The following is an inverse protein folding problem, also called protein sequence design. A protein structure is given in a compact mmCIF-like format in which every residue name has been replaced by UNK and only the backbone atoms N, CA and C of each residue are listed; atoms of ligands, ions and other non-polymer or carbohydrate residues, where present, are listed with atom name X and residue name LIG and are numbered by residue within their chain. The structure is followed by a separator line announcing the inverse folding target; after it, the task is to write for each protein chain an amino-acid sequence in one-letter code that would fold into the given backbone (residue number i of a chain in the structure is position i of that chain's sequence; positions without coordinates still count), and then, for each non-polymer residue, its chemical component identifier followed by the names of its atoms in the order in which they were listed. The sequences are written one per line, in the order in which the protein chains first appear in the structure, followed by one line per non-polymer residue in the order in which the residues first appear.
data_IF_668899462315
#
_entry.id   IF_668899462315
#
_cell.length_a   1.000
_cell.length_b   1.000
_cell.length_c   1.000
_cell.angle_alpha   90.00
_cell.angle_beta   90.00
_cell.angle_gamma   90.00
#
_symmetry.space_group_name_H-M   'P 1'
#
loop_
_entity.id
_entity.type
_entity.pdbx_description
1 polymer ?
#
# COMPACT_ATOMS: atom_id res chain seq x y z
N UNK A 1 9.69 2.99 -23.54
CA UNK A 1 8.78 3.38 -22.73
C UNK A 1 9.79 3.58 -21.17
N UNK A 2 10.74 4.51 -20.54
CA UNK A 2 11.50 4.31 -19.50
C UNK A 2 9.69 4.09 -18.44
N UNK A 3 10.92 3.34 -17.17
CA UNK A 3 10.14 2.82 -16.03
C UNK A 3 8.72 3.94 -15.23
N UNK A 4 9.56 5.12 -15.10
CA UNK A 4 8.94 6.36 -14.63
C UNK A 4 7.58 6.41 -15.12
N UNK A 5 7.45 6.62 -16.41
CA UNK A 5 6.72 6.97 -17.69
C UNK A 5 5.42 5.70 -17.73
N UNK A 6 6.07 4.48 -17.48
CA UNK A 6 4.67 3.34 -17.37
C UNK A 6 3.97 3.58 -16.17
N UNK A 7 4.51 3.51 -15.18
CA UNK A 7 4.43 3.90 -13.25
C UNK A 7 3.37 5.09 -13.73
N UNK A 8 3.44 6.09 -14.19
CA UNK A 8 2.78 7.49 -14.23
C UNK A 8 1.49 7.37 -15.09
N UNK A 9 1.82 6.60 -15.89
CA UNK A 9 0.55 6.29 -16.90
C UNK A 9 -0.28 5.38 -16.95
N UNK A 10 -0.06 4.44 -16.03
CA UNK A 10 -1.35 3.62 -15.26
C UNK A 10 -1.64 4.81 -13.88
N UNK A 11 -0.85 5.14 -12.96
CA UNK A 11 -1.54 6.07 -12.10
C UNK A 11 -2.55 7.00 -12.50
N UNK A 12 -2.06 8.00 -13.90
CA UNK A 12 -3.18 8.55 -14.47
C UNK A 12 -4.36 8.22 -14.72
N UNK A 13 -4.65 6.78 -15.26
CA UNK A 13 -5.83 6.30 -15.50
C UNK A 13 -6.83 5.64 -13.76
N UNK A 14 -5.95 5.55 -13.18
CA UNK A 14 -5.87 5.20 -11.44
C UNK A 14 -6.42 5.56 -10.40
N UNK A 15 -5.04 6.61 -10.34
CA UNK A 15 -5.30 7.92 -9.20
C UNK A 15 -4.68 9.00 -10.04
N UNK A 16 -5.78 10.25 -10.07
CA UNK A 16 -5.28 11.07 -10.96
C UNK A 16 -4.08 12.28 -10.19
N UNK A 17 -4.39 11.95 -8.71
CA UNK A 17 -4.15 12.99 -7.51
C UNK A 17 -2.83 12.77 -7.41
N UNK A 18 -2.43 11.59 -7.12
CA UNK A 18 -1.29 10.99 -7.01
C UNK A 18 -0.17 11.18 -8.45
N UNK A 19 -0.68 11.13 -9.07
CA UNK A 19 -0.42 11.23 -10.60
C UNK A 19 0.28 12.42 -10.74
N UNK A 20 -0.49 13.75 -10.35
CA UNK A 20 -0.41 15.00 -10.13
C UNK A 20 0.83 15.64 -9.23
N UNK A 21 0.87 14.95 -8.12
CA UNK A 21 1.86 15.12 -7.10
C UNK A 21 3.41 15.14 -7.60
N UNK A 22 3.06 13.39 -7.87
CA UNK A 22 4.67 12.56 -8.50
C UNK A 22 4.87 13.65 -9.84
N UNK A 23 4.53 14.14 -10.84
CA UNK A 23 4.94 14.52 -11.84
C UNK A 23 5.36 16.26 -11.54
N UNK A 24 4.77 16.88 -10.15
CA UNK A 24 5.31 18.10 -10.09
C UNK A 24 6.67 17.46 -9.11
N UNK A 25 7.44 16.53 -8.76
CA UNK A 25 8.63 16.53 -8.27
C UNK A 25 9.84 16.78 -9.64
N UNK A 26 10.75 17.05 -9.68
CA UNK A 26 11.68 17.25 -10.39
C UNK A 26 12.84 16.49 -10.09
N UNK A 27 13.09 16.39 -8.82
CA UNK A 27 14.38 15.98 -8.38
C UNK A 27 14.21 15.30 -6.61
N UNK A 28 14.92 14.30 -5.97
CA UNK A 28 15.38 13.81 -4.77
C UNK A 28 16.09 14.80 -4.14
N UNK A 29 15.34 15.42 -2.99
CA UNK A 29 15.55 16.50 -2.24
C UNK A 29 16.23 15.79 -0.60
N UNK A 30 15.20 14.84 0.43
CA UNK A 30 15.07 14.29 1.36
C UNK A 30 15.96 13.04 1.59
N UNK A 31 15.83 12.29 0.23
CA UNK A 31 16.34 11.05 0.34
C UNK A 31 17.30 10.83 -0.95
N UNK A 32 18.47 10.00 0.09
CA UNK A 32 19.74 9.89 -1.49
C UNK A 32 19.90 8.54 -1.57
N UNK A 33 19.53 7.84 -2.68
CA UNK A 33 19.61 6.39 -2.90
C UNK A 33 21.11 5.90 -3.16
N UNK A 34 21.42 5.24 -2.12
CA UNK A 34 22.50 4.01 -1.92
C UNK A 34 22.01 2.36 -2.80
N UNK A 35 22.94 2.07 -4.21
CA UNK A 35 22.85 1.25 -5.03
C UNK A 35 23.70 0.35 -4.40
N UNK A 36 23.39 -1.10 -4.19
CA UNK A 36 24.70 -1.92 -3.64
C UNK A 36 24.75 -2.66 -5.16
N UNK A 37 25.18 -4.13 -5.24
CA UNK A 37 25.64 -4.45 -6.13
C UNK A 37 24.50 -5.56 -7.58
N UNK A 38 23.04 -4.66 -6.88
CA UNK A 38 22.14 -5.42 -7.78
C UNK A 38 21.52 -4.18 -7.86
N UNK A 39 20.28 -4.03 -8.88
CA UNK A 39 18.95 -3.10 -8.99
C UNK A 39 17.79 -3.40 -7.57
N UNK A 40 18.10 -4.64 -7.19
CA UNK A 40 17.17 -4.90 -6.30
C UNK A 40 17.55 -5.05 -4.93
N UNK A 41 18.99 -4.46 -4.91
CA UNK A 41 19.70 -4.20 -3.58
C UNK A 41 20.02 -3.02 -3.19
N UNK A 42 18.75 -1.69 -3.53
CA UNK A 42 18.78 -0.47 -2.73
C UNK A 42 18.27 0.45 -1.83
N UNK A 43 19.02 1.02 -1.24
CA UNK A 43 18.32 1.68 0.53
C UNK A 43 18.19 3.31 0.03
N UNK A 44 17.39 3.49 0.75
CA UNK A 44 17.38 5.15 1.05
C UNK A 44 17.54 5.79 2.31
N UNK A 45 18.20 7.02 2.11
CA UNK A 45 18.73 7.33 3.13
C UNK A 45 18.09 8.89 3.54
N UNK A 46 17.72 8.85 4.65
CA UNK A 46 17.08 9.82 5.02
C UNK A 46 18.19 11.02 5.27
N UNK A 47 18.50 12.05 4.61
CA UNK A 47 19.14 13.16 4.45
C UNK A 47 19.09 14.22 5.92
N UNK A 48 17.63 14.31 6.43
CA UNK A 48 17.39 14.91 7.87
C UNK A 48 18.63 14.70 8.79
N UNK A 49 18.00 12.84 8.93
CA UNK A 49 18.09 12.25 9.79
C UNK A 49 19.26 11.79 10.34
N UNK A 50 19.96 11.78 8.71
CA UNK A 50 21.35 10.63 9.03
C UNK A 50 20.75 8.99 8.95
N UNK A 51 19.54 8.50 8.44
CA UNK A 51 19.04 7.16 9.02
C UNK A 51 18.31 6.61 7.54
N UNK A 52 19.41 5.70 7.24
CA UNK A 52 18.89 4.43 6.20
C UNK A 52 17.27 3.77 6.48
N UNK A 53 16.57 3.55 5.30
CA UNK A 53 15.59 2.97 5.77
C UNK A 53 15.53 1.31 6.28
N UNK A 54 16.49 0.78 5.77
CA UNK A 54 16.99 -0.57 6.41
C UNK A 54 18.01 -0.41 7.08
N UNK A 55 18.65 -0.92 8.17
CA UNK A 55 19.71 -0.72 8.94
C UNK A 55 21.00 -2.05 8.49
N UNK A 56 20.31 -2.82 7.94
CA UNK A 56 20.85 -4.01 7.55
C UNK A 56 20.81 -3.81 5.98
N UNK A 57 21.61 -4.84 5.40
CA UNK A 57 21.52 -5.31 3.39
C UNK A 57 19.70 -5.20 3.48
N UNK A 58 19.25 -4.33 2.36
CA UNK A 58 18.00 -4.13 2.22
C UNK A 58 17.14 -5.07 1.69
N UNK A 59 18.11 -6.27 1.12
CA UNK A 59 17.72 -7.16 -0.11
C UNK A 59 17.44 -8.37 0.84
N UNK A 60 18.69 -9.04 2.21
CA UNK A 60 18.12 -9.64 2.97
C UNK A 60 16.89 -9.64 3.91
N UNK A 61 16.78 -7.86 4.24
CA UNK A 61 15.85 -7.74 5.05
C UNK A 61 14.72 -7.67 4.72
N UNK A 62 14.38 -7.62 3.37
CA UNK A 62 13.28 -7.64 2.31
C UNK A 62 12.73 -9.33 2.13
N UNK A 63 13.67 -10.30 2.29
CA UNK A 63 13.88 -11.73 2.02
C UNK A 63 13.25 -12.20 3.36
N UNK A 64 13.91 -11.84 4.24
CA UNK A 64 13.18 -11.95 5.99
C UNK A 64 11.92 -11.60 6.05
N UNK A 65 11.31 -10.17 5.84
CA UNK A 65 10.07 -10.31 6.09
C UNK A 65 9.16 -11.02 5.39
N UNK A 66 9.44 -11.48 3.91
CA UNK A 66 8.77 -12.26 2.80
C UNK A 66 8.64 -13.40 3.68
N UNK A 67 9.54 -13.93 4.08
CA UNK A 67 9.58 -15.61 4.79
C UNK A 67 9.15 -15.49 5.83
N UNK A 68 8.48 -14.62 6.45
CA UNK A 68 8.11 -14.17 7.67
C UNK A 68 6.32 -14.22 7.52
N UNK A 69 6.07 -13.48 6.19
CA UNK A 69 4.91 -13.06 5.65
C UNK A 69 4.09 -14.86 5.38
N UNK A 70 4.80 -15.90 5.19
CA UNK A 70 4.31 -17.11 4.77
C UNK A 70 2.42 -17.34 5.10
N UNK A 71 2.40 -16.69 6.22
CA UNK A 71 0.86 -16.65 6.98
C UNK A 71 -0.05 -15.99 6.45
N UNK A 72 0.34 -15.14 5.69
CA UNK A 72 -0.18 -13.99 5.29
C UNK A 72 -0.52 -14.05 3.71
N UNK A 73 0.27 -15.08 3.20
CA UNK A 73 0.30 -15.35 1.74
C UNK A 73 -1.15 -15.96 1.13
N UNK A 74 -1.78 -16.28 1.99
CA UNK A 74 -3.40 -16.58 2.14
C UNK A 74 -4.23 -15.91 2.25
N UNK A 75 -4.11 -14.54 2.28
CA UNK A 75 -4.96 -13.30 2.68
C UNK A 75 -5.17 -12.74 1.19
N UNK A 76 -5.89 -12.47 0.62
CA UNK A 76 -6.82 -12.09 -0.95
C UNK A 76 -6.11 -10.44 -0.48
N UNK A 77 -6.16 -9.85 0.37
CA UNK A 77 -6.19 -8.45 0.65
C UNK A 77 -5.15 -8.21 1.78
N UNK A 78 -3.97 -7.26 1.74
CA UNK A 78 -3.09 -6.92 2.52
C UNK A 78 -2.87 -5.20 2.68
N UNK A 79 -2.51 -5.05 4.15
CA UNK A 79 -2.63 -3.56 4.07
C UNK A 79 -1.30 -3.09 4.74
N UNK A 80 -0.37 -2.48 4.49
CA UNK A 80 0.98 -1.91 4.97
C UNK A 80 1.03 -0.19 5.09
N UNK A 81 1.46 -0.02 6.26
CA UNK A 81 2.21 1.45 6.26
C UNK A 81 3.73 1.03 6.35
N UNK A 82 4.33 1.89 4.95
CA UNK A 82 5.58 2.07 5.04
C UNK A 82 5.98 1.22 3.06
N UNK A 83 6.23 2.44 2.74
CA UNK A 83 6.48 1.28 1.05
C UNK A 83 7.89 1.15 0.91
N UNK A 84 8.91 1.16 1.90
CA UNK A 84 10.22 0.90 1.72
C UNK A 84 11.10 1.38 0.33
N UNK A 85 11.81 0.38 0.27
CA UNK A 85 12.49 0.68 -1.35
C UNK A 85 11.67 -0.28 -2.27
N UNK A 86 10.08 -0.61 -1.85
CA UNK A 86 9.44 -1.30 -2.99
C UNK A 86 9.74 -3.20 -3.12
N UNK A 87 10.65 -3.63 -2.82
CA UNK A 87 11.27 -4.72 -2.98
C UNK A 87 10.43 -5.56 -2.61
N UNK A 88 10.52 -5.84 -1.10
CA UNK A 88 9.13 -6.65 -0.55
C UNK A 88 7.98 -7.05 -1.59
N UNK A 89 7.67 -5.65 -1.77
CA UNK A 89 5.61 -5.15 -2.14
C UNK A 89 6.23 -6.44 -3.72
N UNK A 90 7.05 -6.03 -4.26
CA UNK A 90 7.31 -6.53 -5.66
C UNK A 90 7.49 -8.47 -5.50
N UNK A 91 8.15 -8.40 -4.43
CA UNK A 91 7.78 -10.27 -4.15
C UNK A 91 6.36 -11.13 -4.04
N UNK A 92 5.77 -9.92 -2.85
CA UNK A 92 4.70 -10.11 -2.53
C UNK A 92 3.43 -10.35 -3.75
N UNK A 93 3.19 -9.16 -4.87
CA UNK A 93 2.76 -9.25 -5.89
C UNK A 93 3.09 -10.26 -6.95
N UNK A 94 3.87 -11.31 -7.03
CA UNK A 94 4.12 -12.41 -7.40
C UNK A 94 3.59 -13.77 -7.33
N UNK A 95 2.38 -13.17 -5.63
CA UNK A 95 1.83 -14.19 -5.50
C UNK A 95 0.79 -13.97 -5.98
N UNK A 96 0.11 -15.27 -6.93
CA UNK A 96 -1.46 -15.16 -7.79
C UNK A 96 -2.38 -15.41 -6.97
N UNK A 97 -2.55 -15.59 -5.55
CA UNK A 97 -3.60 -15.30 -4.63
C UNK A 97 -4.03 -14.50 -3.83
N UNK A 98 -2.95 -12.97 -4.20
CA UNK A 98 -2.86 -11.96 -3.85
C UNK A 98 -3.82 -11.27 -4.68
N UNK A 99 -4.61 -10.66 -3.78
CA UNK A 99 -6.11 -9.76 -4.90
C UNK A 99 -5.50 -8.26 -5.32
N UNK A 100 -5.61 -7.97 -3.68
CA UNK A 100 -4.93 -6.50 -3.47
C UNK A 100 -3.86 -6.45 -2.27
N UNK A 101 -3.32 -5.43 -3.03
CA UNK A 101 -2.22 -4.95 -1.86
C UNK A 101 -2.20 -3.38 -1.60
N UNK A 102 -2.56 -3.16 -0.71
CA UNK A 102 -2.27 -1.33 -0.60
C UNK A 102 -1.19 -0.83 0.49
N UNK A 103 -0.94 0.06 0.32
CA UNK A 103 0.12 0.92 0.63
C UNK A 103 0.13 2.19 0.88
N UNK A 104 0.15 2.33 2.18
CA UNK A 104 0.41 3.63 2.34
C UNK A 104 1.76 4.53 2.91
N UNK A 105 2.10 5.39 1.92
CA UNK A 105 3.85 5.83 2.45
C UNK A 105 3.23 7.62 2.69
N UNK A 106 3.86 7.82 3.80
CA UNK A 106 4.11 9.32 4.48
C UNK A 106 4.95 10.24 3.60
N UNK A 107 5.58 9.52 2.98
CA UNK A 107 6.96 10.34 2.18
C UNK A 107 6.38 10.24 0.69
N UNK A 108 6.29 11.45 0.32
CA UNK A 108 6.19 11.51 -1.34
C UNK A 108 6.95 10.76 -2.02
N UNK A 109 8.11 11.48 -1.71
CA UNK A 109 9.49 12.06 -2.49
C UNK A 109 10.11 9.95 -2.51
N UNK A 110 9.66 9.20 -1.47
CA UNK A 110 9.96 7.59 -1.48
C UNK A 110 9.10 7.02 -2.53
N UNK A 111 7.88 7.47 -2.38
CA UNK A 111 7.06 6.97 -3.76
C UNK A 111 7.43 7.07 -5.02
N UNK A 112 8.07 8.34 -5.24
CA UNK A 112 8.79 9.40 -6.23
C UNK A 112 10.30 7.80 -6.89
N UNK A 113 10.86 7.47 -5.96
CA UNK A 113 11.84 6.94 -6.03
C UNK A 113 11.57 5.59 -6.47
N UNK A 114 10.91 5.06 -5.66
CA UNK A 114 10.21 3.24 -5.88
C UNK A 114 9.62 3.34 -7.47
N UNK A 115 8.96 4.13 -7.87
CA UNK A 115 8.25 4.17 -8.82
C UNK A 115 9.32 4.70 -9.82
N UNK A 116 10.14 5.08 -10.02
CA UNK A 116 11.67 5.60 -11.07
C UNK A 116 12.45 4.29 -11.07
N UNK A 117 12.62 3.45 -9.80
CA UNK A 117 13.68 2.26 -10.00
C UNK A 117 12.69 0.81 -10.42
N UNK A 118 11.16 0.60 -10.05
CA UNK A 118 10.40 -0.70 -10.07
C UNK A 118 8.93 -0.23 -10.86
N UNK A 119 9.01 -1.55 -11.67
CA UNK A 119 7.79 -0.94 -12.53
C UNK A 119 6.69 -1.86 -11.81
N UNK A 120 5.57 -0.97 -11.28
CA UNK A 120 4.46 -1.50 -10.98
C UNK A 120 3.04 -1.26 -11.89
N UNK A 121 3.46 -0.75 -12.89
CA UNK A 121 2.40 -0.38 -13.95
C UNK A 121 1.06 -1.13 -14.35
N UNK A 122 1.10 -2.65 -14.83
CA UNK A 122 0.46 -3.78 -14.82
C UNK A 122 -0.12 -4.12 -13.41
N UNK A 123 0.29 -4.07 -12.37
CA UNK A 123 -0.48 -4.16 -10.87
C UNK A 123 -1.00 -2.87 -10.50
N UNK A 124 -0.68 -1.95 -11.21
CA UNK A 124 -1.09 -0.80 -10.62
C UNK A 124 -2.89 -0.38 -11.64
N UNK A 125 -2.64 -0.88 -12.52
CA UNK A 125 -3.94 -1.01 -14.14
C UNK A 125 -4.86 -2.10 -13.51
N UNK A 126 -4.27 -2.84 -12.86
CA UNK A 126 -5.18 -4.23 -12.06
C UNK A 126 -5.66 -3.71 -11.06
N UNK A 127 -5.36 -3.27 -10.37
CA UNK A 127 -5.89 -2.75 -8.91
C UNK A 127 -5.26 -3.33 -8.22
N UNK A 128 -4.39 -4.52 -8.52
CA UNK A 128 -3.26 -5.26 -7.31
C UNK A 128 -2.83 -4.74 -6.62
N UNK A 129 -1.93 -3.48 -6.96
CA UNK A 129 -1.08 -2.68 -6.37
C UNK A 129 -2.04 -1.44 -6.30
N UNK A 130 -2.49 -0.53 -4.82
CA UNK A 130 -2.79 0.91 -4.26
C UNK A 130 -2.03 1.23 -3.74
N UNK A 131 -1.25 2.49 -3.97
CA UNK A 131 -0.68 3.10 -3.64
C UNK A 131 -1.42 4.78 -2.79
N UNK A 132 -1.12 4.91 -1.73
CA UNK A 132 -1.87 5.76 -1.03
C UNK A 132 -0.96 6.48 -0.72
N UNK A 133 -0.55 7.95 -0.53
CA UNK A 133 0.35 9.33 -0.11
C UNK A 133 -0.63 9.46 2.03
N UNK A 134 -0.05 9.17 2.72
CA UNK A 134 -0.51 9.21 3.74
C UNK A 134 -1.48 11.28 3.88
N UNK A 135 -0.63 11.50 3.69
CA UNK A 135 -1.97 13.27 3.63
C UNK A 135 -2.74 13.58 2.63
N UNK A 136 -3.22 12.14 1.96
CA UNK A 136 -4.75 12.04 1.67
C UNK A 136 -5.33 10.68 1.89
N UNK A 137 -4.66 10.50 2.93
CA UNK A 137 -5.88 9.23 3.44
C UNK A 137 -7.24 9.59 4.60
N UNK A 138 -7.97 10.30 4.54
CA UNK A 138 -9.35 10.30 5.16
C UNK A 138 -10.20 9.43 4.87
N UNK A 139 -10.88 9.43 5.81
CA UNK A 139 -12.36 8.58 5.55
C UNK A 139 -13.15 8.05 4.66
N UNK A 140 -13.63 8.93 3.92
CA UNK A 140 -13.82 8.78 2.77
C UNK A 140 -13.27 8.41 1.54
N UNK A 141 -12.31 9.05 1.54
CA UNK A 141 -10.94 7.82 0.86
C UNK A 141 -10.88 6.68 0.89
N UNK A 142 -10.82 5.98 2.56
CA UNK A 142 -10.48 4.64 2.99
C UNK A 142 -11.83 3.95 2.70
N UNK A 143 -12.91 4.63 2.78
CA UNK A 143 -14.31 3.91 2.34
C UNK A 143 -14.62 3.46 1.08
N UNK A 144 -13.80 5.00 -0.04
CA UNK A 144 -14.03 4.25 -1.43
C UNK A 144 -13.14 3.43 -1.66
N UNK A 145 -12.11 2.60 -1.27
CA UNK A 145 -11.50 1.97 -1.41
C UNK A 145 -12.44 0.33 -0.92
N UNK A 146 -12.84 0.23 -0.23
CA UNK A 146 -13.90 -0.80 0.04
C UNK A 146 -15.22 -1.11 -0.34
N UNK A 147 -15.25 0.01 -1.42
CA UNK A 147 -16.61 -0.04 -2.62
C UNK A 147 -15.83 -0.19 -3.90
N UNK A 148 -14.76 -0.41 -3.95
CA UNK A 148 -14.19 -0.31 -5.24
C UNK A 148 -13.79 -1.98 -5.74
N UNK A 149 -14.13 -2.82 -4.31
CA UNK A 149 -13.98 -4.11 -4.52
C UNK A 149 -14.74 -4.82 -2.55
N UNK A 150 -15.99 -4.60 -3.16
CA UNK A 150 -17.05 -5.13 -1.88
C UNK A 150 -16.75 -6.07 -1.51
N UNK A 151 -15.82 -7.56 -2.19
CA UNK A 151 -15.58 -7.99 -1.64
C UNK A 151 -14.58 -8.51 -0.20
N UNK A 152 -13.23 -7.54 -0.72
CA UNK A 152 -12.81 -7.00 0.48
C UNK A 152 -13.26 -6.95 2.27
N UNK A 153 -14.83 -6.59 1.99
CA UNK A 153 -15.18 -6.20 3.40
C UNK A 153 -15.62 -7.84 4.02
N UNK A 154 -15.79 -9.15 3.19
CA UNK A 154 -15.97 -10.28 3.31
C UNK A 154 -14.37 -10.79 4.63
N UNK A 155 -13.66 -10.20 4.28
CA UNK A 155 -11.88 -10.26 5.60
C UNK A 155 -11.59 -9.13 5.92
N UNK A 156 -12.69 -8.54 6.66
CA UNK A 156 -12.62 -7.49 7.71
C UNK A 156 -12.20 -7.81 8.53
N UNK A 157 -12.28 -9.12 9.23
CA UNK A 157 -11.74 -9.54 10.05
C UNK A 157 -10.33 -10.31 10.50
N UNK A 158 -9.78 -10.40 8.90
CA UNK A 158 -8.63 -10.53 8.46
C UNK A 158 -7.54 -9.09 8.83
N UNK A 159 -8.63 -7.77 8.18
CA UNK A 159 -7.34 -6.96 8.54
C UNK A 159 -6.93 -6.33 9.91
N UNK A 160 -5.89 -6.02 9.18
CA UNK A 160 -4.47 -5.43 10.00
C UNK A 160 -3.36 -4.31 9.43
N UNK A 161 -3.33 -3.67 9.69
CA UNK A 161 -2.54 -2.41 9.07
C UNK A 161 -1.08 -2.61 9.38
N UNK A 162 -0.35 -3.39 8.72
CA UNK A 162 1.29 -3.48 9.11
C UNK A 162 1.96 -2.49 9.35
N UNK A 163 2.68 -2.13 9.81
CA UNK A 163 3.90 -1.43 9.70
C UNK A 163 5.20 -2.07 9.35
N UNK A 164 5.66 -1.34 8.77
CA UNK A 164 6.54 -2.29 7.55
C UNK A 164 7.85 -2.10 7.86
N UNK A 165 8.63 -1.62 8.71
CA UNK A 165 9.56 -1.53 9.63
C UNK A 165 10.34 -0.52 10.35
N UNK A 166 11.26 -0.66 11.46
CA UNK A 166 10.96 0.19 12.79
C UNK A 166 11.41 2.05 12.05
N UNK A 167 12.03 1.71 10.72
CA UNK A 167 12.28 3.39 10.15
C UNK A 167 10.99 4.37 10.53
N UNK A 168 9.34 3.48 10.13
CA UNK A 168 8.73 3.91 9.61
C UNK A 168 7.69 4.28 11.29
N UNK A 169 8.32 3.85 12.75
CA UNK A 169 7.39 4.22 13.86
C UNK A 169 7.83 6.30 14.43
N UNK A 170 8.89 6.28 13.51
CA UNK A 170 8.64 7.86 13.77
C UNK A 170 7.23 8.91 13.05
N UNK A 171 6.31 8.02 12.24
CA UNK A 171 5.11 8.16 11.63
C UNK A 171 3.72 7.75 12.46
N UNK A 172 4.21 7.08 13.48
CA UNK A 172 3.13 5.87 14.38
C UNK A 172 1.57 7.02 14.69
N UNK A 173 2.29 8.40 15.02
CA UNK A 173 0.67 8.47 15.18
C UNK A 173 0.06 9.18 13.81
N UNK A 174 0.11 9.06 12.77
CA UNK A 174 -0.38 9.25 11.50
C UNK A 174 -0.84 7.88 11.30
N UNK A 175 -0.20 6.73 11.17
CA UNK A 175 -0.69 5.48 11.07
C UNK A 175 -2.01 5.18 12.06
N UNK A 176 -1.71 5.50 13.17
CA UNK A 176 -2.97 4.77 13.95
C UNK A 176 -4.12 5.89 13.83
N UNK A 177 -3.97 7.19 13.44
CA UNK A 177 -5.28 8.16 13.14
C UNK A 177 -5.74 7.77 11.49
N UNK A 178 -4.56 6.83 10.33
CA UNK A 178 -5.54 6.28 8.86
C UNK A 178 -5.88 5.02 9.70
N UNK A 179 -5.60 4.02 10.71
CA UNK A 179 -5.96 3.07 11.00
C UNK A 179 -7.52 2.73 11.69
N UNK A 180 -7.88 4.63 12.33
CA UNK A 180 -9.28 4.61 12.85
C UNK A 180 -9.72 4.96 11.55
N UNK A 181 -9.38 5.53 10.39
CA UNK A 181 -10.23 5.31 9.22
C UNK A 181 -10.64 4.14 8.50
N UNK A 182 -9.76 3.14 8.47
CA UNK A 182 -10.08 1.53 8.15
C UNK A 182 -11.07 1.03 8.85
N UNK A 183 -10.88 1.23 10.12
CA UNK A 183 -11.70 0.01 11.68
C UNK A 183 -13.15 1.09 11.31
N UNK A 184 -13.35 2.62 11.08
CA UNK A 184 -14.43 2.55 10.72
C UNK A 184 -15.53 2.36 9.82
N UNK A 185 -14.28 2.17 8.49
CA UNK A 185 -14.98 2.21 7.09
C UNK A 185 -15.39 0.45 6.86
N UNK A 186 -14.67 -0.38 7.97
CA UNK A 186 -14.75 -1.66 8.01
C UNK A 186 -16.05 -1.74 8.34
N UNK A 187 -15.92 -1.18 10.23
CA UNK A 187 -17.46 -1.68 10.76
C UNK A 187 -18.85 -1.26 10.40
N UNK A 188 -18.34 0.17 9.41
CA UNK A 188 -20.08 0.72 9.24
C UNK A 188 -20.47 -0.59 7.75
N UNK A 189 -19.24 -1.05 7.28
CA UNK A 189 -19.50 -2.24 5.83
C UNK A 189 -20.23 -2.94 6.55
N UNK A 190 -19.70 -3.70 7.53
CA UNK A 190 -20.32 -5.32 8.16
C UNK A 190 -21.67 -5.06 8.78
N UNK A 191 -21.98 -3.26 9.79
CA UNK A 191 -23.59 -3.17 9.99
C UNK A 191 -24.30 -3.06 8.15
N UNK A 192 -23.75 -3.19 7.35
CA UNK A 192 -24.89 -2.51 6.11
C UNK A 192 -24.89 -4.01 5.65
N UNK A 193 -23.64 -5.51 5.53
CA UNK A 193 -24.17 -6.61 5.31
C UNK A 193 -25.12 -7.15 6.15
N UNK A 194 -24.66 -7.07 7.07
CA UNK A 194 -25.83 -7.73 8.41
C UNK A 194 -27.11 -7.02 7.75
N UNK A 195 -27.48 -6.08 7.98
CA UNK A 195 -28.86 -5.37 7.18
C UNK A 195 -29.25 -6.16 6.29
N UNK A 196 -28.32 -6.32 5.20
CA UNK A 196 -28.77 -6.52 4.04
C UNK A 196 -29.05 -8.05 3.89
N UNK A 197 -28.60 -8.81 4.70
CA UNK A 197 -28.56 -10.06 5.00
C UNK A 197 -30.02 -10.24 5.60
N UNK A 198 -30.24 -9.72 6.53
CA UNK A 198 -31.37 -9.29 7.63
C UNK A 198 -32.59 -8.93 6.41
N UNK A 199 -32.55 -7.87 5.80
CA UNK A 199 -33.51 -7.44 4.57
C UNK A 199 -33.75 -8.70 3.78
N UNK A 200 -33.20 -9.09 3.07
CA UNK A 200 -33.26 -10.25 2.03
C UNK A 200 -34.33 -11.84 2.82
N UNK A 201 -33.58 -11.89 3.84
CA UNK A 201 -34.30 -12.75 5.13
C UNK A 201 -35.47 -12.63 5.66
N UNK A 202 -36.30 -11.56 5.38
CA UNK A 202 -37.35 -11.15 6.06
C UNK A 202 -38.29 -10.60 4.74
N UNK A 203 -38.02 -10.71 3.00
CA UNK A 203 -38.28 -10.47 1.66
C UNK A 203 -38.83 -11.99 1.23
N UNK A 204 -37.85 -13.13 1.69
CA UNK A 204 -38.67 -14.50 1.57
C UNK A 204 -39.59 -14.87 2.34
N UNK A 205 -39.63 -14.53 3.51
CA UNK A 205 -40.82 -15.08 4.13
C UNK A 205 -42.63 -14.22 4.03
N UNK A 206 -41.78 -13.13 3.34
CA UNK A 206 -43.44 -12.64 2.70
C UNK A 206 -43.80 -12.65 1.39
N UNK A 207 -43.38 -13.75 0.79
CA UNK A 207 -43.73 -14.66 0.01
C UNK A 207 -44.19 -15.98 -0.23
#
# INVERSE_FOLDING_TARGET
MDIYQKNLQALFKKDPLLFAKLKAIKENKKYEVFLGNDSANFNLLDKETNTPLFEKSPLDSSLELYKNSEIYMLYPYLYYFGLGNGVFYRLLLGNGNLKRLVVIEPEIEIIFIVLNLLDFSTEILENRLILLHASFCNYNMIASLFDMDKKSRLYARMYDLKLFNAYYERYSHQMIEINQHFTRALEHGAISVGNDAKDALIGIKQH
#
